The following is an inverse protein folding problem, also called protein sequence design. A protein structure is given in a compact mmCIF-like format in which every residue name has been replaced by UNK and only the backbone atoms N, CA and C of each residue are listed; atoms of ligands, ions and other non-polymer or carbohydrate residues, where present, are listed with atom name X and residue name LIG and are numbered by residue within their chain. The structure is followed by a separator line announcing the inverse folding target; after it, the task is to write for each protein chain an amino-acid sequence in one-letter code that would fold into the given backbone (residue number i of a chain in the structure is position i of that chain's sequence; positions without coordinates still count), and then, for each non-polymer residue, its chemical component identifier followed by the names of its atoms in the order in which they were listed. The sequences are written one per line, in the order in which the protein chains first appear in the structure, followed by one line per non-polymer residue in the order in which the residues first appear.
data_IF_166454666693
#
_entry.id   IF_166454666693
#
_cell.length_a   1.000
_cell.length_b   1.000
_cell.length_c   1.000
_cell.angle_alpha   90.00
_cell.angle_beta   90.00
_cell.angle_gamma   90.00
#
_symmetry.space_group_name_H-M   'P 1'
#
loop_
_entity.id
_entity.type
_entity.pdbx_description
1 polymer ?
#
# COMPACT_ATOMS: atom_id res chain seq x y z
N UNK A 1 -2.50 -14.86 26.20
CA UNK A 1 -3.88 -14.35 26.07
C UNK A 1 -3.17 -13.64 24.87
N UNK A 2 -4.17 -13.75 23.86
CA UNK A 2 -3.96 -12.65 22.47
C UNK A 2 -5.26 -11.58 23.12
N UNK A 3 -4.30 -10.55 22.80
CA UNK A 3 -4.75 -9.24 23.32
C UNK A 3 -5.88 -8.82 22.22
N UNK A 4 -7.37 -8.80 22.56
CA UNK A 4 -8.16 -8.04 21.65
C UNK A 4 -8.25 -6.94 20.49
N UNK A 5 -7.93 -7.01 19.84
CA UNK A 5 -7.43 -6.00 18.73
C UNK A 5 -9.11 -5.33 18.73
N UNK A 6 -9.18 -4.16 19.39
CA UNK A 6 -10.42 -3.24 19.34
C UNK A 6 -10.70 -2.60 17.90
N UNK A 7 -11.37 -2.84 17.22
CA UNK A 7 -11.87 -2.34 15.92
C UNK A 7 -12.75 -0.90 16.73
N UNK A 8 -12.46 0.18 16.06
CA UNK A 8 -13.32 1.32 16.17
C UNK A 8 -13.63 1.94 15.06
N UNK A 9 -14.97 1.79 14.36
CA UNK A 9 -15.56 2.19 13.83
C UNK A 9 -16.11 4.01 13.64
N UNK A 10 -15.75 4.81 12.99
CA UNK A 10 -15.92 6.11 13.14
C UNK A 10 -17.09 6.47 11.64
N UNK A 11 -18.35 6.74 12.31
CA UNK A 11 -19.49 7.03 10.67
C UNK A 11 -19.91 8.83 10.80
N UNK A 12 -19.85 9.07 12.13
CA UNK A 12 -20.41 10.38 11.85
C UNK A 12 -18.79 11.66 11.98
N UNK A 13 -19.21 12.86 11.54
CA UNK A 13 -18.40 13.72 10.99
C UNK A 13 -17.18 14.54 12.91
N UNK A 14 -16.42 14.34 12.23
CA UNK A 14 -15.14 14.55 13.36
C UNK A 14 -14.80 15.94 13.18
N UNK A 15 -14.62 17.11 13.72
CA UNK A 15 -13.87 18.31 13.56
C UNK A 15 -12.57 17.54 14.30
N UNK A 16 -12.51 17.11 15.19
CA UNK A 16 -10.90 16.75 15.68
C UNK A 16 -11.00 15.61 16.65
N UNK A 17 -9.84 14.29 16.09
CA UNK A 17 -9.53 13.28 16.99
C UNK A 17 -8.28 12.93 17.32
N UNK A 18 -7.56 13.13 18.28
CA UNK A 18 -6.60 12.40 18.75
C UNK A 18 -6.51 10.96 19.44
N UNK A 19 -5.82 10.50 18.55
CA UNK A 19 -5.37 9.07 19.43
C UNK A 19 -4.02 8.72 19.61
N UNK A 20 -3.56 8.69 20.84
CA UNK A 20 -2.77 8.00 21.57
C UNK A 20 -2.04 6.89 21.88
N UNK A 21 -1.11 5.59 21.50
CA UNK A 21 -0.50 4.67 21.89
C UNK A 21 -1.67 3.65 21.43
N UNK A 22 -1.45 2.45 21.98
CA UNK A 22 -2.63 1.33 22.04
C UNK A 22 -2.07 0.59 20.58
N UNK A 23 -3.19 -0.27 20.58
CA UNK A 23 -3.28 -1.23 19.45
C UNK A 23 -4.79 -1.10 19.13
N UNK A 24 -4.72 -0.80 17.79
CA UNK A 24 -6.57 -0.95 17.24
C UNK A 24 -6.09 -0.24 16.00
N UNK A 25 -7.63 -1.30 15.44
CA UNK A 25 -7.65 -0.94 13.93
C UNK A 25 -9.32 -0.20 13.73
N UNK A 26 -8.50 1.04 13.35
CA UNK A 26 -9.36 1.94 13.15
C UNK A 26 -9.82 1.96 11.54
N UNK A 27 -11.29 2.42 11.78
CA UNK A 27 -11.58 2.89 10.37
C UNK A 27 -12.48 3.81 10.42
N UNK A 28 -12.19 5.03 9.35
CA UNK A 28 -12.68 6.13 9.12
C UNK A 28 -13.68 6.44 8.45
N UNK A 29 -15.19 6.44 8.64
CA UNK A 29 -15.83 5.93 7.51
C UNK A 29 -17.04 7.41 7.43
N UNK A 30 -16.72 8.29 8.16
CA UNK A 30 -17.58 9.69 8.28
C UNK A 30 -16.55 10.64 8.41
N UNK A 31 -16.78 11.67 7.82
CA UNK A 31 -15.94 12.76 7.36
C UNK A 31 -15.07 13.05 8.06
N UNK A 32 -13.61 13.62 8.21
CA UNK A 32 -13.16 14.64 9.40
C UNK A 32 -12.46 15.27 8.72
N UNK A 33 -12.54 16.54 9.70
CA UNK A 33 -11.78 17.63 9.63
C UNK A 33 -9.88 17.61 9.57
N UNK A 34 -10.08 17.11 11.08
CA UNK A 34 -8.43 16.60 11.24
C UNK A 34 -8.48 15.38 12.51
N UNK A 35 -7.37 14.46 12.19
CA UNK A 35 -6.90 13.73 12.81
C UNK A 35 -5.71 13.54 13.18
N UNK A 36 -5.08 12.94 14.61
CA UNK A 36 -3.73 13.41 15.00
C UNK A 36 -3.54 12.05 15.42
N UNK A 37 -2.41 11.04 15.40
CA UNK A 37 -2.47 9.70 15.51
C UNK A 37 -0.62 9.88 16.20
N UNK A 38 -0.45 9.22 17.53
CA UNK A 38 0.60 9.52 17.90
C UNK A 38 1.06 7.87 18.55
N UNK A 39 2.60 7.80 18.28
CA UNK A 39 2.97 6.08 18.90
C UNK A 39 1.70 5.17 18.57
N UNK A 40 1.69 4.10 19.29
CA UNK A 40 1.20 2.90 18.66
C UNK A 40 1.48 1.89 17.54
N UNK A 41 0.51 0.99 17.75
CA UNK A 41 0.19 -0.02 16.35
C UNK A 41 -0.96 -0.05 15.82
N UNK A 42 -0.76 0.47 15.07
CA UNK A 42 -2.17 0.54 14.57
C UNK A 42 -2.77 0.27 13.06
N UNK A 43 -3.66 -0.52 12.64
CA UNK A 43 -4.13 -0.29 11.15
C UNK A 43 -5.39 0.79 10.98
N UNK A 44 -4.76 1.22 9.63
CA UNK A 44 -6.28 2.60 9.64
C UNK A 44 -6.69 1.88 8.37
N UNK A 45 -8.14 2.29 7.95
CA UNK A 45 -8.56 2.32 7.10
C UNK A 45 -9.68 3.82 7.11
N UNK A 46 -9.22 4.12 6.01
CA UNK A 46 -9.74 5.82 5.44
C UNK A 46 -10.68 5.56 4.51
N UNK A 47 -12.04 5.62 4.72
CA UNK A 47 -13.39 5.05 3.48
C UNK A 47 -14.19 6.48 3.69
N UNK A 48 -14.25 7.36 4.26
CA UNK A 48 -14.12 8.59 3.63
C UNK A 48 -13.17 10.06 3.63
N UNK A 49 -13.36 11.18 2.87
CA UNK A 49 -13.07 12.37 3.09
C UNK A 49 -12.28 12.81 4.56
N UNK A 50 -10.88 13.11 4.52
CA UNK A 50 -10.15 13.37 5.71
C UNK A 50 -9.42 14.71 4.95
N UNK A 51 -9.35 15.92 5.44
CA UNK A 51 -8.65 17.20 5.52
C UNK A 51 -7.33 17.32 5.83
N UNK A 52 -6.86 16.66 6.90
CA UNK A 52 -5.76 16.79 7.71
C UNK A 52 -5.69 15.10 8.43
N UNK A 53 -4.79 14.24 7.90
CA UNK A 53 -4.55 13.06 8.86
C UNK A 53 -2.67 13.62 8.89
N UNK A 54 -2.73 13.62 10.53
CA UNK A 54 -1.23 13.95 11.21
C UNK A 54 -0.99 12.32 11.56
N UNK A 55 0.28 11.81 11.75
CA UNK A 55 0.73 10.78 11.99
C UNK A 55 2.21 10.88 12.76
N UNK A 56 2.50 10.52 13.94
CA UNK A 56 3.60 10.77 14.92
C UNK A 56 4.32 9.57 15.44
N UNK A 57 5.52 8.81 14.89
CA UNK A 57 6.23 7.67 15.21
C UNK A 57 5.39 6.41 14.89
N UNK A 58 5.84 5.15 15.27
CA UNK A 58 4.76 4.17 15.81
C UNK A 58 4.90 3.36 14.51
N UNK A 59 3.92 2.16 14.54
CA UNK A 59 4.12 1.22 13.30
C UNK A 59 2.90 1.21 12.88
N UNK A 60 2.28 1.20 11.42
CA UNK A 60 1.08 1.13 10.99
C UNK A 60 1.06 0.78 9.76
N UNK A 61 -0.24 0.34 9.18
CA UNK A 61 -0.79 -0.44 7.83
C UNK A 61 -1.80 0.74 7.57
N UNK A 62 -1.70 1.54 6.67
CA UNK A 62 -2.44 2.60 6.22
C UNK A 62 -3.28 2.44 5.15
N UNK A 63 -4.39 2.17 5.08
CA UNK A 63 -5.04 1.96 3.81
C UNK A 63 -6.62 3.44 3.33
N UNK A 64 -5.75 3.58 2.64
CA UNK A 64 -6.37 5.28 1.69
C UNK A 64 -7.12 4.87 1.07
N UNK A 65 -8.40 4.24 1.20
CA UNK A 65 -9.28 4.35 0.43
C UNK A 65 -10.43 5.85 -0.24
N UNK A 66 -10.01 7.16 0.27
CA UNK A 66 -11.10 8.06 0.24
C UNK A 66 -9.97 9.34 -0.35
N UNK A 67 -10.42 10.35 -0.30
CA UNK A 67 -9.74 11.87 -0.51
C UNK A 67 -8.64 12.01 0.61
N UNK A 68 -7.79 12.63 0.83
CA UNK A 68 -7.00 13.07 1.67
C UNK A 68 -6.05 14.50 1.07
N UNK A 69 -6.73 15.58 1.78
CA UNK A 69 -5.77 16.98 1.63
C UNK A 69 -4.51 17.15 1.75
N UNK A 70 -4.52 16.83 3.39
CA UNK A 70 -3.01 16.62 3.91
C UNK A 70 -3.22 15.16 4.21
N UNK A 71 -1.73 14.90 4.17
CA UNK A 71 -1.48 13.54 4.73
C UNK A 71 0.24 13.61 5.37
N UNK A 72 0.20 13.74 6.69
CA UNK A 72 1.62 14.43 7.30
C UNK A 72 2.07 13.20 8.16
N UNK A 73 3.37 12.89 8.10
CA UNK A 73 4.06 11.17 8.51
C UNK A 73 5.17 11.75 8.97
N UNK A 74 4.88 11.61 10.24
CA UNK A 74 6.76 12.25 11.00
C UNK A 74 7.35 10.99 12.08
N UNK A 75 8.23 10.51 11.06
CA UNK A 75 9.16 9.26 11.52
C UNK A 75 8.13 7.57 11.38
N UNK A 76 8.45 6.80 12.84
CA UNK A 76 8.16 5.84 12.91
C UNK A 76 8.62 4.23 11.47
N UNK A 77 7.59 3.34 11.34
CA UNK A 77 7.45 2.35 10.03
C UNK A 77 6.12 2.14 9.96
N UNK A 78 5.78 2.55 8.48
CA UNK A 78 4.90 2.41 7.71
C UNK A 78 4.13 1.69 6.57
N UNK A 79 3.49 1.14 6.18
CA UNK A 79 2.97 0.31 4.98
C UNK A 79 1.97 1.25 4.68
N UNK A 80 2.25 2.08 3.43
CA UNK A 80 1.02 2.96 3.03
C UNK A 80 0.18 2.78 1.78
N UNK A 81 -0.97 2.57 1.50
CA UNK A 81 -1.30 1.97 0.27
C UNK A 81 -2.50 3.50 -0.14
N UNK A 82 -2.41 3.80 -1.38
CA UNK A 82 -3.40 5.31 -1.99
C UNK A 82 -3.87 4.15 -2.91
N UNK A 83 -5.18 4.02 -2.50
CA UNK A 83 -5.92 3.06 -3.24
C UNK A 83 -6.78 3.79 -4.77
N UNK A 84 -7.23 2.91 -5.35
CA UNK A 84 -7.34 3.59 -6.59
C UNK A 84 -9.41 3.31 -6.60
N UNK A 85 -9.92 4.10 -5.65
CA UNK A 85 -11.60 3.77 -5.10
C UNK A 85 -11.71 5.02 -5.22
N UNK A 86 -12.98 5.31 -6.06
CA UNK A 86 -13.75 6.34 -6.34
C UNK A 86 -12.93 7.61 -6.61
N UNK A 87 -12.99 8.27 -5.60
CA UNK A 87 -12.76 9.72 -5.50
C UNK A 87 -10.74 9.21 -4.57
N UNK A 88 -10.44 8.30 -4.73
CA UNK A 88 -9.02 8.55 -3.21
C UNK A 88 -7.95 8.92 -4.17
N UNK A 89 -7.66 10.13 -3.37
CA UNK A 89 -6.24 10.79 -3.79
C UNK A 89 -5.78 10.87 -2.93
N UNK A 90 -4.81 11.77 -3.15
CA UNK A 90 -3.98 12.41 -1.56
C UNK A 90 -3.28 13.65 -2.66
N UNK A 91 -3.68 14.89 -1.95
CA UNK A 91 -3.49 15.85 -2.56
C UNK A 91 -1.75 16.82 -1.88
N UNK A 92 -1.52 17.13 -0.62
CA UNK A 92 -0.02 16.99 -0.37
C UNK A 92 0.11 15.69 0.57
N UNK A 93 1.07 14.81 0.67
CA UNK A 93 1.67 13.91 1.10
C UNK A 93 3.18 14.39 1.58
N UNK A 94 3.34 14.53 2.45
CA UNK A 94 4.76 14.88 3.85
C UNK A 94 4.91 13.46 4.79
N UNK A 95 6.43 13.27 4.68
CA UNK A 95 7.09 12.08 4.80
C UNK A 95 8.39 13.11 5.15
N UNK A 96 8.35 13.10 6.65
CA UNK A 96 9.56 13.27 7.50
C UNK A 96 10.27 11.95 8.54
N UNK A 97 11.18 11.78 8.32
CA UNK A 97 12.35 10.63 8.49
C UNK A 97 11.29 9.35 8.29
N UNK A 98 12.12 8.18 9.24
CA UNK A 98 11.07 6.76 9.45
C UNK A 98 11.21 5.77 8.52
N UNK A 99 10.70 4.91 8.18
CA UNK A 99 10.80 4.08 7.31
C UNK A 99 9.67 3.69 6.96
N UNK A 100 9.56 3.99 5.49
CA UNK A 100 8.21 3.84 4.67
C UNK A 100 8.05 2.52 3.60
N UNK A 101 7.07 2.03 3.22
CA UNK A 101 6.93 1.78 2.10
C UNK A 101 5.38 1.89 1.50
N UNK A 102 5.68 3.31 0.71
CA UNK A 102 4.64 3.44 -0.12
C UNK A 102 4.02 2.86 -1.48
N UNK A 103 3.04 2.26 -1.60
CA UNK A 103 1.77 1.72 -2.56
C UNK A 103 1.09 2.80 -3.26
N UNK A 104 1.19 3.34 -4.21
CA UNK A 104 0.25 4.27 -4.94
C UNK A 104 -0.52 3.60 -6.23
N UNK A 105 -1.68 2.92 -6.33
CA UNK A 105 -2.77 2.43 -6.96
C UNK A 105 -3.45 3.58 -7.94
N UNK A 106 -3.64 4.99 -7.20
CA UNK A 106 -4.09 6.20 -7.65
C UNK A 106 -3.15 7.73 -7.81
N UNK A 107 -3.91 8.68 -7.28
CA UNK A 107 -3.32 9.69 -7.62
C UNK A 107 -2.79 10.37 -6.18
N UNK A 108 -1.31 10.83 -6.35
CA UNK A 108 -1.06 11.70 -5.29
C UNK A 108 -0.60 12.96 -5.58
N UNK A 109 -1.10 14.30 -5.58
CA UNK A 109 -0.61 15.52 -6.38
C UNK A 109 0.89 16.33 -6.15
N UNK A 110 1.32 16.08 -4.80
CA UNK A 110 2.65 16.36 -4.46
C UNK A 110 2.88 15.40 -3.39
N UNK A 111 4.09 14.63 -3.29
CA UNK A 111 4.75 13.58 -2.79
C UNK A 111 6.33 14.72 -1.92
N UNK A 112 6.13 15.23 -0.55
CA UNK A 112 7.40 15.42 0.23
C UNK A 112 8.04 14.99 0.58
N UNK A 113 9.35 14.49 1.21
CA UNK A 113 10.14 13.08 1.21
C UNK A 113 11.28 14.28 2.05
N UNK A 114 10.82 14.12 3.52
CA UNK A 114 12.51 14.77 4.06
C UNK A 114 13.06 14.13 5.14
N UNK A 115 14.55 13.29 4.48
CA UNK A 115 14.56 12.46 5.54
C UNK A 115 14.18 10.82 5.15
N UNK A 116 14.82 9.93 6.26
CA UNK A 116 14.27 8.32 6.36
C UNK A 116 14.77 7.49 5.24
N UNK A 117 14.46 6.52 5.44
CA UNK A 117 14.77 5.19 4.22
C UNK A 117 13.14 4.80 3.86
N UNK A 118 13.00 5.37 2.61
CA UNK A 118 11.53 5.30 2.18
C UNK A 118 11.58 4.45 0.45
N UNK A 119 10.55 3.39 0.50
CA UNK A 119 10.23 3.20 -1.11
C UNK A 119 8.83 3.01 -1.29
N UNK A 120 8.89 3.75 -2.75
CA UNK A 120 7.98 4.46 -3.05
C UNK A 120 7.45 3.51 -4.39
N UNK A 121 6.36 3.02 -4.82
CA UNK A 121 5.99 2.38 -5.85
C UNK A 121 4.98 2.75 -6.29
N UNK A 122 5.23 3.30 -7.63
CA UNK A 122 3.93 3.76 -8.54
C UNK A 122 3.84 3.55 -9.77
N UNK A 123 4.08 2.04 -10.17
CA UNK A 123 3.93 1.86 -11.15
C UNK A 123 2.74 1.08 -11.96
N UNK A 124 1.14 1.03 -11.53
CA UNK A 124 0.37 0.73 -12.00
C UNK A 124 -0.35 1.64 -12.80
N UNK A 125 -1.17 1.17 -13.43
CA UNK A 125 -2.25 1.68 -14.69
C UNK A 125 -2.40 3.18 -14.32
N UNK A 126 -2.80 3.39 -13.80
CA UNK A 126 -4.08 3.89 -12.96
C UNK A 126 -3.05 5.35 -11.81
N UNK A 127 -1.61 4.66 -11.64
CA UNK A 127 -0.82 4.93 -10.50
C UNK A 127 0.01 6.54 -11.52
N UNK A 128 -0.13 7.96 -10.48
CA UNK A 128 0.10 8.85 -10.67
C UNK A 128 0.64 9.88 -9.47
N UNK A 129 1.60 10.10 -9.66
CA UNK A 129 2.23 11.51 -9.07
C UNK A 129 3.04 12.54 -9.56
N UNK A 130 1.89 13.94 -9.65
CA UNK A 130 2.36 15.29 -10.46
C UNK A 130 3.72 15.99 -10.40
N UNK A 131 4.14 15.64 -8.65
CA UNK A 131 5.26 16.39 -8.54
C UNK A 131 5.69 15.56 -6.98
N UNK A 132 7.10 15.77 -6.89
CA UNK A 132 8.05 14.83 -6.22
C UNK A 132 8.81 15.76 -5.34
N UNK A 133 9.20 16.29 -4.04
CA UNK A 133 10.20 16.94 -3.67
C UNK A 133 11.11 16.04 -2.49
N UNK A 134 12.38 15.79 -2.69
CA UNK A 134 13.09 14.85 -2.31
C UNK A 134 14.12 15.74 -1.05
N UNK A 135 14.20 15.57 -0.08
CA UNK A 135 15.17 16.01 0.85
C UNK A 135 15.77 15.04 1.73
N UNK A 136 17.42 14.99 1.36
CA UNK A 136 17.88 13.89 2.71
C UNK A 136 17.22 12.64 2.18
N UNK A 137 18.18 11.59 3.08
CA UNK A 137 17.97 10.45 3.28
C UNK A 137 17.81 9.35 2.46
N UNK A 138 17.43 8.29 2.05
CA UNK A 138 17.35 7.35 1.31
C UNK A 138 16.13 6.83 0.26
N UNK A 139 16.41 7.00 -0.70
CA UNK A 139 14.70 6.65 -1.52
C UNK A 139 14.87 5.80 -2.35
N UNK A 140 14.22 4.62 -2.39
CA UNK A 140 14.39 4.05 -4.26
C UNK A 140 12.46 3.88 -4.82
N UNK A 141 12.20 4.88 -5.89
CA UNK A 141 11.50 5.04 -6.36
C UNK A 141 11.16 4.42 -7.63
N UNK A 142 9.86 3.53 -7.61
CA UNK A 142 9.45 2.79 -8.52
C UNK A 142 8.26 3.14 -9.27
N UNK A 143 8.66 3.90 -10.51
CA UNK A 143 7.54 4.71 -11.50
C UNK A 143 7.71 4.41 -13.00
N UNK A 144 5.97 4.46 -13.61
CA UNK A 144 5.73 4.08 -14.23
C UNK A 144 6.29 5.19 -15.50
N UNK A 145 5.48 4.98 -16.66
CA UNK A 145 5.53 6.23 -17.47
C UNK A 145 4.86 7.33 -17.48
N UNK A 146 3.89 7.68 -16.95
CA UNK A 146 2.78 8.23 -16.66
C UNK A 146 3.68 9.18 -15.67
N UNK A 147 4.28 8.93 -14.37
CA UNK A 147 4.26 8.97 -13.52
C UNK A 147 5.64 9.22 -13.49
N UNK A 148 6.67 8.99 -14.46
CA UNK A 148 8.29 9.42 -14.81
C UNK A 148 8.04 10.95 -15.72
N UNK A 149 7.14 11.73 -15.55
CA UNK A 149 6.95 12.95 -16.42
C UNK A 149 6.45 14.17 -14.65
N UNK A 150 6.63 13.28 -14.12
CA UNK A 150 6.59 14.15 -12.28
C UNK A 150 7.75 15.23 -12.14
N UNK A 151 7.48 16.19 -12.04
CA UNK A 151 8.69 17.03 -11.62
C UNK A 151 9.37 16.51 -10.04
N UNK A 152 10.37 16.21 -10.24
CA UNK A 152 11.46 15.53 -9.14
C UNK A 152 12.47 16.88 -8.76
N UNK A 153 11.91 17.15 -7.65
CA UNK A 153 13.43 18.38 -6.96
C UNK A 153 14.03 17.33 -6.05
N UNK A 154 15.28 16.98 -6.29
CA UNK A 154 15.63 16.50 -5.52
C UNK A 154 17.16 17.10 -5.01
N UNK A 155 17.36 17.73 -3.42
CA UNK A 155 18.25 18.66 -3.35
C UNK A 155 19.07 17.66 -2.25
N UNK A 156 19.00 16.96 -2.00
CA UNK A 156 20.44 16.01 -1.04
C UNK A 156 19.59 14.28 -0.78
N UNK A 157 20.85 13.77 -0.53
CA UNK A 157 20.38 12.29 -0.55
C UNK A 157 20.68 11.86 -1.60
N UNK A 158 19.94 10.49 -0.98
CA UNK A 158 20.23 9.26 -2.34
C UNK A 158 18.87 9.00 -2.86
N UNK A 159 18.46 8.98 -3.78
CA UNK A 159 17.71 8.81 -4.73
C UNK A 159 17.80 8.07 -6.04
N UNK A 160 17.44 6.81 -5.60
CA UNK A 160 17.35 5.83 -6.32
C UNK A 160 15.76 5.89 -7.68
N UNK A 161 15.91 5.98 -8.80
CA UNK A 161 14.95 6.42 -9.64
C UNK A 161 14.42 4.99 -11.00
N UNK A 162 13.84 4.03 -10.79
CA UNK A 162 13.80 3.21 -11.74
C UNK A 162 12.54 3.09 -12.61
N UNK A 163 12.52 3.40 -13.53
CA UNK A 163 11.34 3.44 -14.70
C UNK A 163 11.00 1.54 -14.69
N UNK A 164 9.75 1.39 -14.57
CA UNK A 164 9.05 0.05 -14.58
C UNK A 164 8.41 -0.12 -15.25
N UNK A 165 8.31 -1.54 -16.04
CA UNK A 165 7.10 -1.24 -16.81
C UNK A 165 5.45 -1.19 -15.71
N UNK A 166 4.47 -0.53 -16.97
CA UNK A 166 3.06 -0.56 -16.04
C UNK A 166 2.60 -1.83 -15.80
N UNK A 167 2.50 -2.34 -14.29
CA UNK A 167 1.65 -3.70 -14.16
C UNK A 167 0.47 -3.52 -13.94
N UNK A 168 -0.09 -4.11 -14.26
CA UNK A 168 -1.94 -3.80 -14.09
C UNK A 168 -2.40 -4.26 -12.88
N UNK A 169 -3.21 -3.30 -12.38
CA UNK A 169 -4.18 -3.36 -11.14
C UNK A 169 -4.50 -4.58 -10.39
N UNK A 170 -3.94 -5.18 -9.79
CA UNK A 170 -4.82 -5.99 -9.47
C UNK A 170 -6.46 -6.09 -8.88
N UNK A 171 -7.07 -7.11 -9.74
CA UNK A 171 -8.43 -7.42 -9.37
C UNK A 171 -8.88 -7.17 -8.34
N UNK A 172 -8.76 -8.00 -7.48
CA UNK A 172 -9.27 -7.87 -6.05
C UNK A 172 -9.38 -6.32 -5.43
N UNK A 173 -8.79 -5.48 -6.61
CA UNK A 173 -9.04 -3.88 -5.87
C UNK A 173 -10.68 -3.40 -6.19
N UNK A 174 -11.32 -3.93 -6.70
CA UNK A 174 -12.66 -3.72 -7.39
C UNK A 174 -13.51 -3.91 -5.94
N UNK A 175 -14.01 -3.17 -5.68
CA UNK A 175 -15.16 -3.19 -4.42
C UNK A 175 -16.39 -4.18 -4.92
N UNK A 176 -16.41 -4.56 -6.14
CA UNK A 176 -17.44 -5.20 -7.03
C UNK A 176 -17.17 -7.02 -7.20
N UNK A 177 -15.70 -7.20 -7.03
CA UNK A 177 -15.66 -8.40 -7.69
C UNK A 177 -15.74 -9.39 -6.05
N UNK A 178 -16.89 -10.68 -5.98
CA UNK A 178 -17.02 -11.39 -4.98
C UNK A 178 -15.28 -11.70 -4.65
N UNK A 179 -15.08 -11.92 -3.07
CA UNK A 179 -14.10 -11.78 -2.43
C UNK A 179 -13.58 -13.38 -2.94
N UNK A 180 -13.92 -13.66 -3.79
CA UNK A 180 -13.49 -15.18 -4.25
C UNK A 180 -12.37 -15.65 -5.58
N UNK A 181 -12.29 -14.34 -6.51
CA UNK A 181 -11.09 -14.16 -7.50
C UNK A 181 -9.95 -13.57 -7.71
N UNK A 182 -9.05 -14.36 -7.14
CA UNK A 182 -7.49 -13.41 -7.58
C UNK A 182 -7.04 -13.68 -8.84
N UNK A 183 -6.90 -13.06 -9.89
CA UNK A 183 -7.04 -13.15 -11.24
C UNK A 183 -5.01 -13.81 -11.77
N UNK A 184 -5.35 -14.91 -12.50
CA UNK A 184 -3.87 -15.75 -12.72
C UNK A 184 -3.42 -14.09 -13.74
N UNK A 185 -2.26 -14.08 -13.67
CA UNK A 185 -1.36 -13.73 -14.42
C UNK A 185 -0.16 -14.26 -15.34
N UNK A 186 -0.15 -14.14 -16.68
CA UNK A 186 0.41 -14.88 -17.09
C UNK A 186 1.96 -13.72 -17.26
N UNK A 187 2.96 -14.62 -16.90
CA UNK A 187 4.20 -13.20 -17.17
C UNK A 187 4.41 -13.28 -18.44
N UNK A 188 4.58 -11.84 -19.37
CA UNK A 188 4.89 -11.90 -20.26
C UNK A 188 6.52 -11.89 -20.78
N UNK A 189 7.45 -11.81 -19.43
CA UNK A 189 8.84 -11.65 -19.44
C UNK A 189 9.31 -12.28 -18.03
N UNK A 190 10.32 -12.77 -17.92
CA UNK A 190 10.90 -13.15 -17.09
C UNK A 190 11.12 -12.22 -15.95
N UNK A 191 11.03 -12.64 -14.65
CA UNK A 191 10.96 -11.44 -13.96
C UNK A 191 12.66 -11.65 -13.01
N UNK A 192 13.53 -11.01 -13.56
CA UNK A 192 14.90 -11.55 -13.50
C UNK A 192 15.28 -10.91 -11.46
N UNK A 193 16.33 -11.89 -11.04
CA UNK A 193 16.02 -11.83 -9.56
C UNK A 193 15.27 -11.83 -8.45
N UNK A 194 13.85 -11.85 -8.74
CA UNK A 194 12.60 -12.55 -8.22
C UNK A 194 12.34 -14.21 -7.93
N UNK A 195 11.64 -14.58 -7.04
CA UNK A 195 12.02 -16.21 -6.68
C UNK A 195 10.28 -16.39 -6.05
N UNK A 196 9.83 -17.28 -6.44
CA UNK A 196 9.08 -17.59 -5.70
C UNK A 196 9.06 -18.18 -4.17
N UNK A 197 8.92 -17.36 -3.39
CA UNK A 197 9.43 -17.91 -1.86
C UNK A 197 8.76 -19.33 -1.09
N UNK A 198 7.75 -20.14 -1.91
CA UNK A 198 7.41 -21.58 -1.86
C UNK A 198 8.30 -22.80 -2.52
N UNK A 199 8.15 -22.56 -3.76
CA UNK A 199 9.17 -22.94 -4.45
C UNK A 199 10.53 -22.47 -4.05
N UNK A 200 10.99 -21.58 -4.34
CA UNK A 200 12.34 -21.04 -4.41
C UNK A 200 12.82 -20.95 -6.14
N UNK A 201 11.98 -21.08 -6.61
CA UNK A 201 12.34 -20.98 -8.71
C UNK A 201 11.73 -19.61 -8.73
N UNK A 202 13.41 -19.18 -9.58
CA UNK A 202 12.41 -17.79 -10.34
C UNK A 202 11.33 -17.82 -11.38
N UNK A 203 11.31 -16.73 -11.38
CA UNK A 203 9.91 -16.47 -12.06
C UNK A 203 10.44 -16.54 -13.76
N UNK A 204 9.74 -17.56 -14.84
CA UNK A 204 10.31 -17.55 -16.21
C UNK A 204 9.11 -16.60 -17.01
N UNK A 205 9.04 -16.42 -18.38
CA UNK A 205 8.41 -16.20 -19.71
C UNK A 205 7.40 -17.20 -19.09
N UNK A 206 5.75 -16.44 -19.41
CA UNK A 206 5.08 -17.85 -19.65
C UNK A 206 4.06 -18.19 -18.05
N UNK A 207 5.22 -17.94 -17.09
CA UNK A 207 4.40 -18.65 -15.63
C UNK A 207 3.20 -17.80 -15.47
N UNK A 208 2.31 -18.86 -14.80
CA UNK A 208 1.25 -18.31 -14.41
C UNK A 208 1.24 -18.17 -12.61
N UNK A 209 1.13 -17.11 -12.48
CA UNK A 209 1.27 -16.38 -10.68
C UNK A 209 0.25 -15.51 -10.74
N UNK A 210 0.38 -15.91 -9.10
CA UNK A 210 -0.77 -14.19 -8.61
C UNK A 210 0.01 -13.44 -7.83
N UNK A 211 -0.75 -12.25 -8.05
CA UNK A 211 0.33 -11.09 -7.18
C UNK A 211 -0.92 -11.08 -6.18
N UNK A 212 -0.85 -11.09 -4.92
CA UNK A 212 -1.67 -11.15 -3.64
C UNK A 212 -1.87 -9.71 -3.78
N UNK A 213 -2.35 -9.02 -2.47
CA UNK A 213 -2.84 -7.65 -2.02
C UNK A 213 -1.64 -6.92 -1.81
N UNK A 214 -1.06 -7.61 -0.90
CA UNK A 214 0.41 -7.41 -0.08
C UNK A 214 1.52 -7.40 -1.52
N UNK A 215 1.76 -7.87 -2.29
CA UNK A 215 2.30 -7.30 -3.21
C UNK A 215 3.44 -8.22 -3.94
N UNK A 216 3.02 -9.35 -2.67
CA UNK A 216 3.94 -10.55 -3.46
C UNK A 216 3.14 -11.19 -4.26
N UNK A 217 4.65 -11.85 -4.99
CA UNK A 217 4.04 -12.70 -6.17
C UNK A 217 4.25 -14.35 -6.07
N UNK A 218 3.34 -15.25 -6.62
CA UNK A 218 3.84 -16.82 -6.18
C UNK A 218 3.46 -17.31 -7.46
N UNK A 219 3.84 -18.30 -7.79
CA UNK A 219 3.35 -19.32 -9.01
C UNK A 219 1.89 -19.98 -8.38
N UNK A 220 1.11 -19.87 -9.48
CA UNK A 220 -0.55 -20.33 -9.25
C UNK A 220 -0.38 -21.79 -7.87
N UNK A 221 0.34 -22.57 -9.31
CA UNK A 221 0.39 -23.81 -8.51
C UNK A 221 0.99 -23.76 -6.78
N UNK A 222 1.97 -22.77 -6.59
CA UNK A 222 2.57 -22.72 -5.08
C UNK A 222 1.48 -21.94 -4.13
N UNK A 223 1.03 -21.39 -4.13
CA UNK A 223 0.53 -20.62 -3.86
C UNK A 223 -1.34 -21.32 -3.31
N UNK A 224 -1.93 -21.93 -4.59
CA UNK A 224 -3.37 -22.85 -4.20
C UNK A 224 -2.46 -23.66 -3.39
N UNK A 225 -1.92 -24.83 -2.89
CA UNK A 225 -1.31 -25.46 -2.39
C UNK A 225 -0.98 -24.96 -1.11
N UNK A 226 -0.46 -24.08 -0.72
CA UNK A 226 -0.05 -23.19 0.74
C UNK A 226 -1.49 -22.52 1.76
N UNK A 227 -2.26 -22.17 0.67
CA UNK A 227 -4.24 -21.84 0.91
C UNK A 227 -4.62 -22.47 1.24
N UNK A 228 -4.65 -24.08 1.10
CA UNK A 228 -5.69 -25.27 1.93
C UNK A 228 -5.08 -24.87 3.54
N UNK A 229 -3.71 -24.60 3.80
CA UNK A 229 -3.29 -25.17 5.12
C UNK A 229 -3.09 -24.12 6.17
N UNK A 230 -2.76 -22.97 5.22
CA UNK A 230 -2.61 -21.04 5.89
C UNK A 230 -3.47 -19.96 5.15
N UNK A 231 -4.00 -19.12 5.85
CA UNK A 231 -5.06 -18.33 5.40
C UNK A 231 -4.11 -16.70 5.34
N UNK A 232 -2.85 -17.16 4.63
CA UNK A 232 -1.64 -16.04 5.03
C UNK A 232 -1.02 -15.77 3.90
N UNK A 233 -0.37 -14.63 3.21
CA UNK A 233 0.74 -14.53 2.47
C UNK A 233 2.01 -15.07 2.89
N UNK A 234 2.59 -15.83 2.37
CA UNK A 234 4.11 -17.01 2.50
C UNK A 234 4.95 -15.74 3.39
N UNK A 235 5.25 -14.42 2.68
CA UNK A 235 6.34 -13.63 2.97
C UNK A 235 5.80 -12.94 4.00
N UNK A 236 4.66 -12.49 4.40
CA UNK A 236 4.33 -11.45 5.22
C UNK A 236 3.39 -11.41 6.05
N UNK A 237 2.75 -12.66 6.28
CA UNK A 237 1.57 -12.96 6.87
C UNK A 237 0.46 -12.14 6.84
N UNK A 238 0.30 -11.51 5.64
CA UNK A 238 -1.55 -10.91 5.46
C UNK A 238 -2.40 -11.94 5.25
N UNK A 239 -3.08 -11.10 5.85
CA UNK A 239 -4.36 -12.54 6.02
C UNK A 239 -5.18 -12.54 5.36
N UNK A 240 -5.91 -13.70 4.53
CA UNK A 240 -6.96 -13.95 3.65
C UNK A 240 -8.24 -13.45 4.32
N UNK A 241 -9.24 -12.90 4.27
CA UNK A 241 -10.71 -12.56 5.17
C UNK A 241 -11.71 -14.17 4.08
N UNK A 242 -10.93 -14.53 2.77
CA UNK A 242 -12.25 -15.39 2.83
C UNK A 242 -11.03 -16.65 2.18
N UNK A 243 -11.61 -18.05 2.26
CA UNK A 243 -10.56 -18.89 1.54
C UNK A 243 -10.81 -18.88 0.10
N UNK A 244 -9.55 -18.97 -0.81
CA UNK A 244 -9.33 -18.94 -2.02
C UNK A 244 -9.84 -20.04 -2.22
N UNK A 245 -10.88 -20.64 -2.09
CA UNK A 245 -11.93 -21.79 -1.92
C UNK A 245 -12.44 -22.50 -3.60
N UNK A 246 -11.68 -22.03 -4.56
CA UNK A 246 -12.56 -21.66 -5.81
C UNK A 246 -11.76 -21.69 -6.78
N UNK A 247 -9.97 -22.70 -6.46
CA UNK A 247 -9.35 -22.35 -7.17
C UNK A 247 -8.99 -23.76 -7.49
N UNK A 248 -10.06 -24.41 -8.71
CA UNK A 248 -9.77 -25.45 -9.44
C UNK A 248 -9.52 -25.16 -10.79
N UNK A 249 -8.26 -25.61 -11.22
CA UNK A 249 -8.13 -25.68 -12.47
C UNK A 249 -9.32 -26.56 -13.51
N UNK A 250 -9.69 -26.18 -14.37
CA UNK A 250 -10.81 -27.15 -15.74
C UNK A 250 -9.14 -28.03 -16.05
#
# INVERSE_FOLDING_TARGET
MDEEIEEQKIEEYIDLKEITGGKTNLNIAGKANKISIKGGSHTLKISSHVDTLTIFGGRREINIKSSIENLNIYGGVSKIFVHNFGDAQVNHFNITGGNHEIIIYSFVNELNINGGVNKIICNYEHSRINKIKSIGGQKDLFLNENTGKAIIDNDSGTCNIQKTEIIPEPIWYQDSLSDNEIPITILSEPKTNEKCTICLNEFKQNDEVYFLPCIHCFHVKCLVEWTKSQKCCPTCKFEFKNKLSKFSPN
#
